data_IF_756769842562
#
_entry.id   IF_756769842562
#
_cell.length_a   1.000
_cell.length_b   1.000
_cell.length_c   1.000
_cell.angle_alpha   90.00
_cell.angle_beta   90.00
_cell.angle_gamma   90.00
#
_symmetry.space_group_name_H-M   'P 1'
#
loop_
_entity.id
_entity.type
_entity.pdbx_description
1 polymer ?
#
# COMPACT_ATOMS: atom_id res chain seq x y z
N UNK A 1 -14.45 3.54 -4.46
CA UNK A 1 -14.24 4.42 -3.72
C UNK A 1 -14.88 5.54 -2.66
N UNK A 2 -13.64 5.54 -1.66
CA UNK A 2 -13.90 6.33 -0.30
C UNK A 2 -13.53 7.28 -1.03
N UNK A 3 -14.85 8.60 -0.69
CA UNK A 3 -14.98 9.73 -1.52
C UNK A 3 -14.31 10.25 -0.28
N UNK A 4 -13.60 11.21 -0.68
CA UNK A 4 -12.18 11.79 0.32
C UNK A 4 -13.34 13.03 1.10
N UNK A 5 -13.47 12.60 2.29
CA UNK A 5 -14.03 13.45 3.23
C UNK A 5 -13.07 14.98 3.42
N UNK A 6 -13.56 15.80 2.49
CA UNK A 6 -13.22 17.21 2.76
C UNK A 6 -13.26 17.33 3.85
N UNK A 7 -12.19 17.88 4.95
CA UNK A 7 -12.63 18.73 6.01
C UNK A 7 -12.15 20.20 6.04
N UNK A 8 -13.25 20.69 6.38
CA UNK A 8 -13.46 22.24 6.45
C UNK A 8 -11.87 22.63 7.80
N UNK A 9 -11.39 23.43 7.47
CA UNK A 9 -10.52 24.03 8.62
C UNK A 9 -10.87 24.66 9.48
N UNK A 10 -11.34 26.08 8.80
CA UNK A 10 -12.24 27.04 9.16
C UNK A 10 -13.27 26.81 10.22
N UNK A 11 -13.92 25.90 9.95
CA UNK A 11 -15.67 24.85 10.59
C UNK A 11 -14.79 24.26 12.02
N UNK A 12 -13.63 23.49 11.49
CA UNK A 12 -12.99 22.77 12.72
C UNK A 12 -12.68 24.33 13.65
N UNK A 13 -11.73 24.91 13.36
CA UNK A 13 -11.56 26.29 13.99
C UNK A 13 -12.46 27.35 14.93
N UNK A 14 -13.64 27.09 14.67
CA UNK A 14 -14.97 27.53 15.48
C UNK A 14 -14.84 26.41 17.05
N UNK A 15 -14.48 25.60 16.30
CA UNK A 15 -14.32 24.75 18.16
C UNK A 15 -13.20 24.09 18.86
N UNK A 16 -12.15 23.99 17.78
CA UNK A 16 -10.80 24.04 18.29
C UNK A 16 -9.42 25.02 17.73
N UNK A 17 -8.86 24.98 18.94
CA UNK A 17 -7.03 25.52 18.53
C UNK A 17 -6.21 24.53 17.69
N UNK A 18 -5.13 24.57 16.71
CA UNK A 18 -4.17 23.74 16.38
C UNK A 18 -3.29 24.68 16.56
N UNK A 19 -2.13 23.98 16.88
CA UNK A 19 -1.09 24.29 17.22
C UNK A 19 0.11 23.87 16.07
N UNK A 20 1.02 24.85 15.39
CA UNK A 20 2.25 24.56 14.96
C UNK A 20 2.34 22.80 14.18
N UNK A 21 2.85 22.22 16.00
CA UNK A 21 3.00 20.98 16.22
C UNK A 21 2.02 19.96 16.10
N UNK A 22 1.07 20.62 16.18
CA UNK A 22 -0.35 19.38 15.67
C UNK A 22 -0.95 19.35 16.89
N UNK A 23 -0.80 19.69 18.23
CA UNK A 23 -1.61 19.84 19.56
C UNK A 23 -2.76 20.49 19.18
N UNK A 24 -4.33 19.90 20.22
CA UNK A 24 -5.25 20.70 19.58
C UNK A 24 -6.28 20.86 21.00
N UNK A 25 -6.35 21.81 20.88
CA UNK A 25 -7.19 22.56 22.03
C UNK A 25 -8.43 22.49 22.00
N UNK A 26 -8.99 21.99 22.92
CA UNK A 26 -10.88 22.05 22.58
C UNK A 26 -11.26 23.51 23.18
N UNK A 27 -12.23 24.04 22.88
CA UNK A 27 -12.78 25.52 23.49
C UNK A 27 -14.03 25.06 24.07
N UNK A 28 -14.69 23.99 23.72
CA UNK A 28 -15.93 23.32 24.08
C UNK A 28 -15.48 23.05 25.82
N UNK A 29 -14.40 21.76 25.79
CA UNK A 29 -14.05 20.69 27.05
C UNK A 29 -13.19 22.08 27.42
N UNK A 30 -12.37 23.21 27.22
CA UNK A 30 -11.48 23.94 27.55
C UNK A 30 -10.49 23.61 28.08
N UNK A 31 -9.43 22.14 27.47
CA UNK A 31 -8.33 21.84 27.70
C UNK A 31 -7.91 21.20 26.54
N UNK A 32 -6.45 20.58 26.41
CA UNK A 32 -5.86 20.15 25.45
C UNK A 32 -6.67 18.56 24.71
N UNK A 33 -6.60 18.12 24.09
CA UNK A 33 -7.08 16.62 23.65
C UNK A 33 -6.10 15.99 24.07
N UNK A 34 -6.13 14.49 24.45
CA UNK A 34 -4.68 13.57 24.13
C UNK A 34 -4.50 13.10 23.01
N UNK A 35 -3.56 13.12 22.40
CA UNK A 35 -3.04 12.31 21.23
C UNK A 35 -3.01 11.21 21.54
N UNK A 36 -3.58 10.28 20.51
CA UNK A 36 -3.14 9.00 20.61
C UNK A 36 -2.67 8.64 19.24
N UNK A 37 -1.69 7.66 18.96
CA UNK A 37 -0.93 7.33 18.62
C UNK A 37 -1.24 5.87 17.58
N UNK A 38 -1.95 5.73 16.52
CA UNK A 38 -2.33 4.53 15.46
C UNK A 38 -1.50 3.57 15.93
N UNK A 39 -1.79 2.40 15.06
CA UNK A 39 -0.57 0.80 15.36
C UNK A 39 0.54 1.22 13.63
N UNK A 40 0.46 2.48 12.90
CA UNK A 40 0.80 2.78 12.14
C UNK A 40 2.06 4.08 12.55
N UNK A 41 1.79 4.68 13.71
CA UNK A 41 2.68 5.85 14.41
C UNK A 41 2.05 6.94 13.86
N UNK A 42 0.85 7.05 13.67
CA UNK A 42 0.49 8.31 13.11
C UNK A 42 -0.22 9.09 14.20
N UNK A 43 -0.42 10.27 14.92
CA UNK A 43 -0.72 11.11 15.93
C UNK A 43 -2.39 11.48 14.74
N UNK A 44 -3.61 10.71 16.01
CA UNK A 44 -4.43 11.65 15.67
C UNK A 44 -5.19 11.35 16.98
N UNK A 45 -6.59 12.57 16.54
CA UNK A 45 -7.41 13.38 17.31
C UNK A 45 -8.85 12.38 17.66
N UNK A 46 -9.78 12.98 18.23
CA UNK A 46 -11.37 12.21 18.18
C UNK A 46 -11.94 13.89 18.06
N UNK A 47 -12.33 14.33 16.84
CA UNK A 47 -13.03 15.69 16.77
C UNK A 47 -14.16 15.50 16.68
N UNK A 48 -15.22 15.76 17.41
CA UNK A 48 -16.85 16.29 17.67
C UNK A 48 -17.59 17.19 17.19
N UNK A 49 -16.94 18.52 16.69
CA UNK A 49 -17.47 18.94 16.19
C UNK A 49 -16.79 19.85 15.58
N UNK A 50 -17.29 20.86 14.24
CA UNK A 50 -17.15 21.65 13.02
C UNK A 50 -16.42 20.29 12.20
N UNK A 51 -16.89 19.08 12.32
CA UNK A 51 -16.74 17.72 11.36
C UNK A 51 -18.42 17.62 11.44
N UNK A 52 -19.00 16.45 10.07
CA UNK A 52 -19.96 16.15 9.50
C UNK A 52 -20.52 15.42 10.28
N UNK A 53 -19.51 14.21 11.43
CA UNK A 53 -19.79 13.05 12.18
C UNK A 53 -18.80 13.14 13.31
N UNK A 54 -18.53 12.41 14.72
CA UNK A 54 -17.60 12.41 15.44
C UNK A 54 -16.86 11.38 14.65
N UNK A 55 -15.44 11.73 14.67
CA UNK A 55 -14.73 10.88 13.90
C UNK A 55 -13.10 10.73 14.20
N UNK A 56 -12.18 10.30 13.85
CA UNK A 56 -10.58 10.37 13.89
C UNK A 56 -10.17 11.10 13.33
N UNK A 57 -9.19 11.93 13.42
CA UNK A 57 -8.36 13.01 12.64
C UNK A 57 -6.71 13.15 12.55
N UNK A 58 -6.34 12.83 11.45
CA UNK A 58 -4.70 12.72 11.98
C UNK A 58 -4.41 14.53 12.03
N UNK A 59 -3.00 14.54 13.04
CA UNK A 59 -2.24 15.88 13.35
C UNK A 59 -1.95 16.62 12.06
N UNK A 60 -0.88 15.55 11.63
CA UNK A 60 -0.72 16.07 10.25
C UNK A 60 -1.61 16.31 9.47
N UNK A 61 -3.04 16.07 8.66
CA UNK A 61 -4.06 16.90 8.25
C UNK A 61 -4.89 17.86 8.85
N UNK A 62 -4.44 17.87 9.98
CA UNK A 62 -5.33 19.30 10.43
C UNK A 62 -3.96 20.22 10.79
N UNK A 63 -2.54 19.78 10.54
CA UNK A 63 -1.26 21.01 10.49
C UNK A 63 -1.55 21.73 9.16
N UNK A 64 -1.33 20.60 8.07
CA UNK A 64 -1.41 20.77 6.89
C UNK A 64 -2.13 21.50 5.79
N UNK A 65 -3.34 21.70 6.10
CA UNK A 65 -5.07 21.88 6.25
C UNK A 65 -4.51 23.67 6.67
N UNK A 66 -3.81 23.79 7.83
CA UNK A 66 -3.90 25.42 8.62
C UNK A 66 -2.88 26.21 8.42
N UNK A 67 -1.84 25.51 7.76
CA UNK A 67 -0.32 26.04 8.26
C UNK A 67 0.27 26.23 6.63
N UNK A 68 -0.10 25.01 5.83
CA UNK A 68 0.31 24.82 4.37
C UNK A 68 -0.84 25.12 3.43
N UNK A 69 -2.15 24.67 3.84
CA UNK A 69 -3.05 25.05 2.95
C UNK A 69 -3.63 24.10 2.38
N UNK A 70 -4.65 23.98 1.47
CA UNK A 70 -5.42 22.69 0.60
C UNK A 70 -4.28 22.29 -0.46
N UNK A 71 -4.52 20.75 -0.44
CA UNK A 71 -3.85 19.58 -0.94
C UNK A 71 -3.84 20.28 -2.56
N UNK A 72 -2.71 20.29 -3.56
CA UNK A 72 -2.65 20.82 -4.66
C UNK A 72 -3.80 20.16 -5.52
N UNK A 73 -4.00 18.56 -5.42
CA UNK A 73 -4.80 17.87 -5.98
C UNK A 73 -5.18 16.55 -5.18
N UNK A 74 -6.35 16.06 -5.17
CA UNK A 74 -7.10 15.36 -4.36
C UNK A 74 -6.30 13.40 -4.08
N UNK A 75 -5.11 13.86 -5.23
CA UNK A 75 -4.60 12.84 -5.08
C UNK A 75 -2.96 13.01 -4.39
N UNK A 76 -2.82 14.05 -4.06
CA UNK A 76 -2.08 14.25 -3.04
C UNK A 76 -2.65 13.91 -1.82
N UNK A 77 -1.00 13.65 -0.81
CA UNK A 77 -1.51 12.30 0.45
C UNK A 77 -0.16 13.70 1.29
N UNK A 78 -0.06 13.42 2.38
CA UNK A 78 0.29 14.07 3.54
C UNK A 78 1.72 13.38 3.56
N UNK A 79 3.37 14.35 3.44
CA UNK A 79 3.95 13.22 3.89
C UNK A 79 4.95 13.76 5.22
N UNK A 80 5.80 13.05 6.01
CA UNK A 80 6.48 13.77 7.18
C UNK A 80 8.37 13.87 6.01
N UNK A 81 8.79 14.81 6.15
CA UNK A 81 10.33 14.71 5.37
C UNK A 81 11.48 14.31 6.13
N UNK A 82 11.22 13.63 7.79
CA UNK A 82 11.99 13.31 8.63
C UNK A 82 11.69 12.47 9.00
N UNK A 83 10.48 11.18 8.03
CA UNK A 83 10.03 10.10 8.40
C UNK A 83 9.67 9.64 9.70
N UNK A 84 9.52 10.95 10.81
CA UNK A 84 8.88 10.64 11.77
C UNK A 84 7.33 11.14 12.18
N UNK A 85 6.81 9.82 11.88
CA UNK A 85 5.12 10.39 12.41
C UNK A 85 4.32 10.93 13.31
N UNK A 86 5.23 11.22 13.89
CA UNK A 86 5.07 12.14 15.61
C UNK A 86 5.36 13.67 15.00
N UNK A 87 6.46 13.75 14.34
CA UNK A 87 6.61 15.22 14.33
C UNK A 87 5.72 15.64 13.49
N UNK A 88 4.84 16.20 13.75
CA UNK A 88 3.75 16.81 13.12
C UNK A 88 3.97 18.88 12.81
N UNK A 89 5.25 19.27 13.12
CA UNK A 89 5.28 20.38 12.91
C UNK A 89 5.28 20.94 11.15
N UNK A 90 4.38 22.25 10.51
CA UNK A 90 4.31 22.29 9.80
C UNK A 90 4.90 22.62 8.41
N UNK A 91 6.32 22.40 9.09
CA UNK A 91 7.78 22.58 8.27
C UNK A 91 8.50 20.92 8.35
N UNK A 92 7.76 20.51 8.59
CA UNK A 92 7.60 18.67 8.37
C UNK A 92 7.10 18.23 7.13
N UNK A 93 6.26 19.00 7.32
CA UNK A 93 5.16 18.32 6.52
C UNK A 93 5.01 18.51 5.01
N UNK A 94 4.68 17.71 3.91
CA UNK A 94 4.62 18.42 2.88
C UNK A 94 3.12 17.57 1.42
N UNK A 95 3.06 18.39 1.05
CA UNK A 95 1.84 17.41 -0.01
C UNK A 95 2.66 16.81 -0.86
N UNK A 96 2.59 15.48 -1.09
CA UNK A 96 3.38 14.72 -2.28
C UNK A 96 1.91 13.25 -2.62
N UNK A 97 1.99 13.60 -4.44
CA UNK A 97 1.82 12.12 -4.94
C UNK A 97 1.97 10.51 -4.46
N UNK A 98 1.15 9.84 -4.20
CA UNK A 98 1.70 8.34 -4.13
C UNK A 98 2.57 8.10 -4.51
N UNK A 99 2.51 8.24 -5.81
CA UNK A 99 4.01 7.68 -6.62
C UNK A 99 5.14 8.28 -6.26
N UNK A 100 4.87 9.78 -6.30
CA UNK A 100 6.73 10.43 -5.85
C UNK A 100 6.63 9.93 -3.98
N UNK A 101 5.61 9.91 -3.54
CA UNK A 101 5.89 9.73 -2.05
C UNK A 101 6.54 7.83 -2.10
N UNK A 102 6.11 7.31 -2.97
CA UNK A 102 6.81 5.84 -2.60
C UNK A 102 7.95 5.57 -3.43
N UNK A 103 8.46 6.61 -4.67
CA UNK A 103 9.90 6.47 -5.03
C UNK A 103 10.66 6.93 -4.34
N UNK A 104 10.35 8.24 -3.09
CA UNK A 104 11.45 8.43 -2.09
C UNK A 104 11.35 7.62 -0.97
N UNK A 105 10.61 6.78 -0.78
CA UNK A 105 10.55 5.74 0.39
C UNK A 105 11.51 4.63 -0.42
N UNK A 106 11.73 4.35 -0.88
CA UNK A 106 12.80 3.62 -2.12
C UNK A 106 14.16 4.40 -1.88
N UNK A 107 14.16 5.66 -2.56
CA UNK A 107 15.60 6.37 -2.40
C UNK A 107 15.65 6.24 -0.59
N UNK A 108 15.25 6.36 0.21
CA UNK A 108 15.89 6.63 1.71
C UNK A 108 16.11 4.63 2.34
N UNK A 109 15.38 3.88 1.29
CA UNK A 109 15.45 2.32 1.97
C UNK A 109 14.13 2.56 2.74
N UNK A 110 13.30 1.75 2.27
CA UNK A 110 11.57 1.41 2.30
C UNK A 110 11.95 1.04 3.70
N UNK A 111 11.32 1.63 4.44
CA UNK A 111 10.93 0.84 5.93
C UNK A 111 9.44 0.04 6.47
N UNK A 112 9.33 -0.99 7.58
CA UNK A 112 7.98 -1.67 7.83
C UNK A 112 6.88 -0.40 7.96
N UNK A 113 5.92 -0.18 7.64
CA UNK A 113 4.51 0.54 7.62
C UNK A 113 4.09 0.27 9.03
N UNK A 114 4.67 -0.22 10.21
CA UNK A 114 3.85 -1.23 11.29
C UNK A 114 4.48 -0.19 12.19
N UNK A 115 4.33 0.69 13.67
CA UNK A 115 5.07 0.85 14.18
C UNK A 115 5.36 -0.34 15.01
N UNK A 116 7.15 -0.01 15.44
CA UNK A 116 7.58 -1.25 16.28
C UNK A 116 7.27 -2.99 15.60
N UNK A 117 6.75 -2.92 14.47
CA UNK A 117 7.36 -4.34 13.82
C UNK A 117 7.63 -3.94 12.75
N UNK A 118 8.78 -4.35 12.49
CA UNK A 118 10.09 -4.60 11.14
C UNK A 118 9.76 -6.47 11.28
N UNK A 119 8.87 -6.74 10.05
CA UNK A 119 8.83 -8.48 9.55
C UNK A 119 10.94 -8.01 8.87
N UNK A 120 10.85 -8.97 9.83
CA UNK A 120 12.66 -9.65 9.46
C UNK A 120 12.48 -9.34 7.80
N UNK A 121 13.46 -9.45 7.15
CA UNK A 121 13.18 -9.71 5.59
C UNK A 121 13.73 -11.46 5.45
N UNK A 122 12.63 -11.90 4.28
CA UNK A 122 12.56 -13.06 4.40
C UNK A 122 14.03 -13.89 4.46
N UNK A 123 13.91 -15.29 5.10
CA UNK A 123 15.34 -15.82 5.11
C UNK A 123 15.58 -16.07 3.40
N UNK A 124 17.41 -16.07 3.02
CA UNK A 124 17.70 -16.65 1.93
C UNK A 124 16.82 -17.86 1.40
N UNK A 125 16.59 -19.10 2.23
CA UNK A 125 15.99 -20.26 1.81
C UNK A 125 14.80 -19.41 1.57
N UNK A 126 13.31 -18.82 2.10
CA UNK A 126 12.29 -18.15 1.79
C UNK A 126 12.47 -17.31 0.34
N UNK A 127 13.23 -16.70 0.17
CA UNK A 127 13.34 -16.04 -1.23
C UNK A 127 14.02 -16.81 -2.61
N UNK A 128 14.55 -17.89 -2.21
CA UNK A 128 14.94 -19.35 -2.87
C UNK A 128 13.31 -20.25 -3.41
N UNK A 129 12.75 -20.44 -1.57
CA UNK A 129 11.39 -20.97 -2.24
C UNK A 129 10.49 -20.18 -3.08
N UNK A 130 10.57 -18.91 -2.83
CA UNK A 130 9.38 -17.89 -3.37
C UNK A 130 9.52 -17.84 -5.14
N UNK A 131 11.08 -17.76 -5.04
CA UNK A 131 11.71 -17.52 -6.32
C UNK A 131 11.11 -18.82 -7.36
N UNK A 132 11.57 -19.81 -6.66
CA UNK A 132 11.30 -21.15 -7.45
C UNK A 132 9.78 -21.25 -7.73
N UNK A 133 8.91 -20.81 -6.17
CA UNK A 133 7.74 -21.09 -6.97
C UNK A 133 7.09 -20.49 -7.99
N UNK A 134 7.55 -19.03 -8.63
CA UNK A 134 7.39 -18.46 -9.43
C UNK A 134 7.97 -19.16 -10.83
N UNK A 135 8.50 -20.07 -11.16
CA UNK A 135 9.25 -20.90 -12.14
C UNK A 135 8.09 -22.34 -12.47
N UNK A 136 6.80 -22.26 -12.08
CA UNK A 136 6.32 -23.66 -12.31
C UNK A 136 6.22 -24.13 -13.47
N UNK A 137 6.93 -24.87 -13.79
CA UNK A 137 7.09 -25.02 -15.14
C UNK A 137 5.39 -25.83 -15.96
N UNK A 138 4.98 -25.42 -16.91
CA UNK A 138 4.26 -25.82 -17.72
C UNK A 138 4.12 -26.23 -19.03
N UNK A 139 3.24 -27.25 -19.89
CA UNK A 139 3.48 -28.10 -21.12
C UNK A 139 2.30 -27.30 -21.69
N UNK A 140 2.49 -27.06 -22.64
CA UNK A 140 1.63 -26.74 -23.96
C UNK A 140 1.59 -27.89 -24.80
N UNK A 141 0.20 -28.66 -24.97
CA UNK A 141 0.12 -30.01 -25.94
C UNK A 141 -0.93 -29.20 -27.09
N UNK A 142 -0.36 -29.49 -28.54
CA UNK A 142 -0.88 -29.01 -29.56
C UNK A 142 -0.63 -30.13 -30.49
N UNK A 143 -1.92 -30.40 -31.11
CA UNK A 143 -1.74 -31.60 -32.89
C UNK A 143 -0.81 -32.87 -32.16
N UNK A 144 -0.81 -33.08 -30.88
CA UNK A 144 -0.08 -34.22 -30.01
C UNK A 144 1.29 -34.03 -29.84
N UNK A 145 1.87 -32.82 -30.22
CA UNK A 145 3.03 -32.48 -29.90
C UNK A 145 3.41 -31.78 -28.16
N UNK A 146 4.06 -32.10 -27.05
CA UNK A 146 3.75 -31.68 -26.59
C UNK A 146 5.45 -30.51 -26.03
N UNK A 147 4.84 -29.32 -25.96
CA UNK A 147 6.50 -27.99 -25.70
C UNK A 147 6.07 -28.09 -23.96
N UNK A 148 7.52 -28.23 -23.58
CA UNK A 148 7.74 -27.77 -22.14
C UNK A 148 8.11 -26.11 -21.87
N UNK A 149 7.12 -25.52 -21.24
CA UNK A 149 8.48 -24.33 -20.28
C UNK A 149 8.50 -24.27 -19.30
N UNK A 150 9.59 -23.72 -18.88
CA UNK A 150 10.10 -23.91 -17.59
C UNK A 150 9.21 -22.49 -16.56
N UNK A 151 8.05 -21.73 -17.17
CA UNK A 151 7.38 -21.49 -16.60
C UNK A 151 6.40 -20.56 -17.19
N UNK A 152 4.96 -19.92 -16.73
CA UNK A 152 3.82 -19.15 -16.97
C UNK A 152 4.39 -18.03 -17.84
N UNK A 153 5.49 -17.65 -17.20
CA UNK A 153 6.25 -16.22 -18.19
C UNK A 153 6.79 -16.80 -19.45
N UNK A 154 7.73 -17.67 -19.43
CA UNK A 154 8.10 -18.59 -20.43
C UNK A 154 7.08 -19.07 -21.97
N UNK A 155 5.70 -19.80 -21.08
CA UNK A 155 5.26 -19.99 -22.04
C UNK A 155 4.41 -18.62 -22.95
N UNK A 156 4.50 -17.53 -21.87
CA UNK A 156 3.41 -16.41 -22.16
C UNK A 156 4.03 -16.04 -23.67
N UNK A 157 5.64 -15.79 -23.68
CA UNK A 157 6.55 -15.06 -24.40
C UNK A 157 6.51 -16.20 -25.62
N UNK A 158 6.64 -17.68 -25.70
CA UNK A 158 6.60 -18.35 -26.81
C UNK A 158 5.40 -18.57 -27.38
N UNK A 159 4.06 -18.52 -26.86
CA UNK A 159 2.86 -18.27 -27.41
C UNK A 159 2.35 -17.19 -27.92
N UNK A 160 3.21 -15.96 -27.54
CA UNK A 160 3.23 -15.05 -28.25
C UNK A 160 1.82 -14.31 -27.32
N UNK A 161 1.75 -14.39 -25.77
CA UNK A 161 0.47 -13.97 -25.13
C UNK A 161 1.09 -12.98 -23.95
N UNK A 162 -0.43 -12.92 -22.82
CA UNK A 162 -0.11 -12.12 -21.63
C UNK A 162 0.44 -13.46 -20.53
N UNK A 163 0.70 -13.34 -19.96
CA UNK A 163 0.63 -14.12 -18.70
C UNK A 163 -0.74 -14.70 -17.94
N UNK A 164 -1.66 -13.78 -17.78
CA UNK A 164 -2.61 -13.90 -17.62
C UNK A 164 -3.40 -15.30 -18.11
N UNK A 165 -3.71 -14.82 -19.59
CA UNK A 165 -4.09 -15.94 -19.94
C UNK A 165 -3.70 -17.47 -20.10
N UNK A 166 -2.53 -17.35 -20.34
CA UNK A 166 -1.94 -18.66 -19.78
C UNK A 166 -2.23 -19.61 -18.67
N UNK A 167 -2.38 -18.23 -17.24
CA UNK A 167 -2.74 -19.28 -16.04
C UNK A 167 -4.51 -19.64 -16.29
N UNK A 168 -5.23 -18.14 -16.78
CA UNK A 168 -6.62 -18.87 -17.10
C UNK A 168 -6.57 -20.15 -17.85
N UNK A 169 -6.19 -20.38 -18.76
CA UNK A 169 -5.77 -21.30 -20.13
C UNK A 169 -6.11 -22.31 -18.75
N UNK A 170 -4.83 -22.64 -18.38
CA UNK A 170 -4.49 -24.03 -17.34
C UNK A 170 -5.51 -23.63 -16.14
N UNK A 171 -6.16 -23.09 -15.80
CA UNK A 171 -7.10 -22.90 -14.53
C UNK A 171 -8.51 -23.27 -14.74
N UNK A 172 -9.03 -22.69 -16.49
CA UNK A 172 -10.41 -22.91 -16.38
C UNK A 172 -10.34 -24.53 -17.42
N UNK A 173 -8.97 -25.05 -17.93
CA UNK A 173 -9.23 -26.27 -18.73
C UNK A 173 -9.19 -25.83 -19.74
N UNK A 174 -9.24 -24.77 -20.35
CA UNK A 174 -9.88 -23.97 -21.62
C UNK A 174 -8.34 -23.94 -22.95
N UNK A 175 -8.75 -24.44 -23.99
CA UNK A 175 -7.52 -23.92 -25.10
C UNK A 175 -7.15 -22.74 -25.03
N UNK A 176 -5.97 -22.80 -25.77
CA UNK A 176 -5.25 -21.71 -25.92
C UNK A 176 -4.44 -21.63 -26.99
N UNK A 177 -4.87 -20.55 -28.29
CA UNK A 177 -4.38 -20.60 -29.31
C UNK A 177 -4.16 -22.53 -29.92
N UNK A 178 -4.93 -22.83 -29.82
CA UNK A 178 -5.28 -24.31 -30.35
C UNK A 178 -4.35 -25.11 -29.87
N UNK A 179 -4.36 -25.32 -28.74
CA UNK A 179 -3.47 -26.49 -27.43
C UNK A 179 -4.35 -26.12 -26.14
N UNK A 180 -3.93 -27.19 -25.59
CA UNK A 180 -3.95 -27.20 -23.92
C UNK A 180 -2.89 -26.86 -23.05
N UNK A 181 -2.88 -26.48 -21.95
CA UNK A 181 -2.03 -26.06 -20.67
C UNK A 181 -2.15 -26.43 -19.48
N UNK A 182 -1.33 -27.34 -18.65
CA UNK A 182 -1.43 -28.10 -17.48
C UNK A 182 -0.05 -27.61 -17.03
N UNK A 183 0.13 -27.58 -15.77
CA UNK A 183 1.31 -27.86 -14.48
C UNK A 183 1.65 -28.99 -15.25
N UNK A 184 3.50 -29.02 -15.08
CA UNK A 184 3.88 -30.33 -14.99
C UNK A 184 3.61 -30.86 -13.48
N UNK A 185 2.77 -31.70 -13.27
CA UNK A 185 2.67 -32.08 -11.91
C UNK A 185 3.94 -32.59 -11.29
N UNK A 186 4.90 -32.46 -9.90
CA UNK A 186 6.05 -33.10 -9.92
C UNK A 186 5.56 -34.69 -9.38
N UNK A 187 6.13 -34.97 -10.34
CA UNK A 187 6.55 -36.83 -10.34
C UNK A 187 7.07 -36.88 -8.50
N UNK A 188 6.01 -37.78 -7.60
CA UNK A 188 6.26 -37.82 -6.87
C UNK A 188 8.06 -38.87 -6.55
N UNK A 189 8.80 -38.72 -6.04
CA UNK A 189 9.84 -39.24 -6.47
C UNK A 189 9.43 -41.03 -5.89
N UNK A 190 9.17 -42.12 -6.96
CA UNK A 190 8.44 -42.91 -6.70
C UNK A 190 9.93 -43.78 -6.06
N UNK A 191 10.03 -44.29 -4.57
CA UNK A 191 10.73 -44.51 -3.92
C UNK A 191 11.10 -46.00 -4.61
N UNK A 192 12.31 -46.15 -4.32
CA UNK A 192 12.93 -47.75 -5.15
C UNK A 192 14.21 -47.57 -3.93
#
# INVERSE_FOLDING_TARGET
MRQAMVLDIREIEKYYSISEDGMVYSHIRKRWLRPQVNNYGYVHYCLTFGVPRVMWVFAHTLVALKYIGAPPTERHEIDHLDENKQNNHYSNLVWRTHAENILESYRRGRRGHWLGRNKPSPSLETMLLMANAKKKPVVYVKDGVEIPFGSIGEASAGLGTYRKAVYRAIKDGVELKGGILYFIKDIAPTGV
#
